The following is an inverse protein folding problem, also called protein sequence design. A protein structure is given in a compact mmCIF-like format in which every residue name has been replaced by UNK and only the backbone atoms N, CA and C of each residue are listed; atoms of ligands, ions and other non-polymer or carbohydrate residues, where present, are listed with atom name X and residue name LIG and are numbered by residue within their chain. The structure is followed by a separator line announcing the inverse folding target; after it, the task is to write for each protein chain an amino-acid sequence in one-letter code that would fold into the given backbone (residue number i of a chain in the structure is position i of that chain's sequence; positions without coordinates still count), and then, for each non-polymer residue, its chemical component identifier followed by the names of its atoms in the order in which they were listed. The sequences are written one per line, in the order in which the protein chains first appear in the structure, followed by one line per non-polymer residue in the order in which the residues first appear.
data_IF_099698028983
#
_entry.id   IF_099698028983
#
_cell.length_a   1.000
_cell.length_b   1.000
_cell.length_c   1.000
_cell.angle_alpha   90.00
_cell.angle_beta   90.00
_cell.angle_gamma   90.00
#
_symmetry.space_group_name_H-M   'P 1'
#
loop_
_entity.id
_entity.type
_entity.pdbx_description
1 polymer ?
#
# COMPACT_ATOMS: atom_id res chain seq x y z
N UNK A 1 10.14 -13.50 4.97
CA UNK A 1 8.06 -13.93 5.10
C UNK A 1 8.08 -15.01 5.18
N UNK A 2 7.34 -15.30 6.16
CA UNK A 2 6.33 -16.64 6.23
C UNK A 2 5.19 -16.90 5.23
N UNK A 3 5.52 -17.87 4.43
CA UNK A 3 4.59 -18.27 3.53
C UNK A 3 4.05 -19.53 3.76
N UNK A 4 2.20 -19.58 3.51
CA UNK A 4 1.56 -20.85 3.61
C UNK A 4 1.21 -21.55 2.64
N UNK A 5 1.60 -22.86 2.75
CA UNK A 5 0.88 -23.31 1.46
C UNK A 5 -0.67 -23.41 1.59
N UNK A 6 -1.47 -23.05 0.62
CA UNK A 6 -3.24 -23.02 0.98
C UNK A 6 -3.48 -24.06 -0.50
N UNK A 7 -4.12 -24.88 -0.57
CA UNK A 7 -4.48 -25.32 -1.63
C UNK A 7 -5.98 -24.40 -1.75
N UNK A 8 -5.73 -24.01 -3.13
CA UNK A 8 -7.22 -23.16 -3.77
C UNK A 8 -7.46 -23.96 -5.54
N UNK A 9 -8.67 -23.42 -5.55
CA UNK A 9 -8.95 -23.83 -6.73
C UNK A 9 -9.30 -22.64 -7.86
N UNK A 10 -8.50 -22.27 -8.91
CA UNK A 10 -8.39 -21.06 -9.42
C UNK A 10 -8.85 -21.03 -10.50
N UNK A 11 -9.69 -20.13 -10.84
CA UNK A 11 -10.40 -20.64 -12.32
C UNK A 11 -9.20 -20.49 -13.61
N UNK A 12 -9.52 -20.89 -14.43
CA UNK A 12 -8.80 -20.95 -15.69
C UNK A 12 -7.82 -19.72 -16.05
N UNK A 13 -8.97 -18.73 -16.12
CA UNK A 13 -9.28 -17.43 -16.70
C UNK A 13 -7.96 -16.61 -15.93
N UNK A 14 -7.60 -17.05 -14.64
CA UNK A 14 -7.31 -16.40 -14.08
C UNK A 14 -5.64 -16.68 -14.17
N UNK A 15 -5.35 -17.95 -14.44
CA UNK A 15 -4.08 -18.73 -14.34
C UNK A 15 -3.49 -18.20 -15.76
N UNK A 16 -4.54 -18.32 -17.01
CA UNK A 16 -4.10 -17.24 -17.96
C UNK A 16 -3.66 -16.36 -18.00
N UNK A 17 -4.05 -15.60 -17.45
CA UNK A 17 -3.87 -13.75 -17.13
C UNK A 17 -2.57 -13.76 -16.65
N UNK A 18 -2.41 -14.82 -15.76
CA UNK A 18 -1.02 -14.85 -14.83
C UNK A 18 0.53 -15.34 -15.36
N UNK A 19 0.16 -16.42 -16.96
CA UNK A 19 1.06 -16.65 -17.76
C UNK A 19 1.27 -15.26 -18.67
N UNK A 20 0.41 -14.73 -19.03
CA UNK A 20 0.46 -13.72 -19.91
C UNK A 20 1.72 -12.75 -19.45
N UNK A 21 1.32 -12.16 -17.83
CA UNK A 21 1.83 -11.54 -17.18
C UNK A 21 3.34 -11.69 -16.77
N UNK A 22 3.66 -13.25 -16.34
CA UNK A 22 4.94 -13.90 -16.33
C UNK A 22 5.93 -14.02 -17.58
N UNK A 23 4.87 -13.90 -18.86
CA UNK A 23 5.94 -13.91 -19.99
C UNK A 23 6.63 -12.63 -19.98
N UNK A 24 5.35 -11.38 -19.68
CA UNK A 24 5.60 -9.62 -20.16
C UNK A 24 7.08 -9.35 -19.17
N UNK A 25 7.00 -9.74 -17.88
CA UNK A 25 7.57 -9.93 -17.06
C UNK A 25 8.66 -10.16 -16.71
N UNK A 26 9.23 -11.36 -17.52
CA UNK A 26 9.82 -12.39 -17.20
C UNK A 26 10.11 -12.68 -15.92
N UNK A 27 8.75 -13.51 -15.13
CA UNK A 27 8.93 -14.14 -13.94
C UNK A 27 7.93 -15.73 -14.03
N UNK A 28 8.34 -16.16 -13.02
CA UNK A 28 7.42 -17.57 -13.10
C UNK A 28 6.11 -17.20 -12.62
N UNK A 29 5.26 -18.18 -12.82
CA UNK A 29 3.87 -18.16 -13.18
C UNK A 29 3.60 -17.89 -11.93
N UNK A 30 3.81 -18.76 -10.64
CA UNK A 30 3.10 -18.75 -9.26
C UNK A 30 4.12 -17.01 -8.92
N UNK A 31 4.76 -16.40 -9.06
CA UNK A 31 5.29 -15.00 -9.07
C UNK A 31 4.33 -14.14 -9.22
N UNK A 32 3.95 -14.06 -11.04
CA UNK A 32 2.70 -12.88 -11.27
C UNK A 32 1.82 -13.56 -10.70
N UNK A 33 1.23 -14.37 -10.28
CA UNK A 33 -0.02 -14.58 -9.42
C UNK A 33 0.01 -14.07 -8.30
N UNK A 34 1.50 -14.20 -7.36
CA UNK A 34 1.46 -13.90 -6.11
C UNK A 34 1.34 -11.58 -6.51
N UNK A 35 2.30 -11.63 -7.32
CA UNK A 35 2.20 -10.20 -7.77
C UNK A 35 0.53 -9.37 -8.01
N UNK A 36 -0.58 -10.20 -8.91
CA UNK A 36 -1.66 -10.02 -9.14
C UNK A 36 -2.65 -10.17 -7.72
N UNK A 37 -2.18 -11.32 -6.81
CA UNK A 37 -2.90 -11.17 -5.55
C UNK A 37 -2.37 -10.49 -4.37
N UNK A 38 -1.05 -9.45 -4.31
CA UNK A 38 -0.40 -8.24 -3.82
C UNK A 38 -1.16 -7.11 -4.14
N UNK A 39 -1.89 -7.04 -5.55
CA UNK A 39 -2.01 -5.23 -6.22
C UNK A 39 -4.01 -5.34 -5.76
N UNK A 40 -4.36 -6.72 -5.83
CA UNK A 40 -5.31 -6.86 -5.24
C UNK A 40 -5.84 -6.58 -3.69
N UNK A 41 -4.85 -7.30 -3.23
CA UNK A 41 -5.31 -7.09 -1.47
C UNK A 41 -4.81 -5.53 -1.08
N UNK A 42 -4.13 -4.53 -2.10
CA UNK A 42 -2.80 -3.33 -1.97
C UNK A 42 -4.72 -2.59 -2.02
N UNK A 43 -5.15 -2.44 -2.79
CA UNK A 43 -6.37 -2.20 -3.43
C UNK A 43 -7.76 -2.32 -2.73
N UNK A 44 -8.01 -3.52 -1.89
CA UNK A 44 -9.12 -3.78 -1.21
C UNK A 44 -8.86 -3.17 0.09
N UNK A 45 -7.89 -2.75 0.21
CA UNK A 45 -7.09 -1.90 1.56
C UNK A 45 -7.30 -0.76 1.88
N UNK A 46 -6.95 -0.22 0.50
CA UNK A 46 -7.33 1.20 0.34
C UNK A 46 -8.48 1.66 0.65
N UNK A 47 -9.63 0.77 -0.10
CA UNK A 47 -10.65 0.66 -0.58
C UNK A 47 -11.52 1.18 1.28
N UNK A 48 -11.21 -0.11 2.19
CA UNK A 48 -11.60 -0.02 3.47
C UNK A 48 -11.03 1.70 4.67
N UNK A 49 -9.44 1.74 4.26
CA UNK A 49 -9.87 2.87 4.83
C UNK A 49 -10.38 4.25 4.41
N UNK A 50 -10.52 4.06 2.45
CA UNK A 50 -11.14 5.35 2.16
C UNK A 50 -12.39 5.58 2.99
N UNK A 51 -13.25 4.48 2.68
CA UNK A 51 -14.82 4.04 3.52
C UNK A 51 -14.31 4.17 5.07
N UNK A 52 -13.62 4.86 5.76
CA UNK A 52 -13.27 4.23 7.08
C UNK A 52 -14.00 3.13 7.74
N UNK A 53 -13.54 1.81 7.16
CA UNK A 53 -13.74 1.07 8.09
C UNK A 53 -12.51 0.46 8.77
N UNK A 54 -11.08 1.01 7.86
CA UNK A 54 -9.93 0.84 8.97
C UNK A 54 -8.98 2.04 9.11
N UNK A 55 -8.53 2.24 10.16
CA UNK A 55 -7.30 3.19 9.92
C UNK A 55 -6.21 2.71 9.36
N UNK A 56 -5.50 3.87 8.46
CA UNK A 56 -4.22 3.95 7.77
C UNK A 56 -3.17 2.95 8.76
N UNK A 57 -3.25 3.26 10.05
CA UNK A 57 -2.21 2.72 10.45
C UNK A 57 -2.83 0.56 10.42
N UNK A 58 -4.00 0.48 10.59
CA UNK A 58 -4.33 -0.85 10.34
C UNK A 58 -4.37 -1.45 9.10
N UNK A 59 -3.97 -0.71 7.86
CA UNK A 59 -3.59 -0.77 6.70
C UNK A 59 -1.90 -1.04 6.68
N UNK A 60 -1.45 -0.29 7.14
CA UNK A 60 -0.22 -0.40 7.31
C UNK A 60 0.43 -1.84 7.99
N UNK A 61 -0.22 -2.38 9.35
CA UNK A 61 -0.03 -3.53 9.86
C UNK A 61 -0.43 -4.77 8.66
N UNK A 62 -2.15 -4.47 8.27
CA UNK A 62 -2.09 -6.13 7.29
C UNK A 62 -1.00 -5.93 5.84
N UNK A 63 -0.85 -5.00 5.37
CA UNK A 63 0.22 -4.66 4.23
C UNK A 63 1.53 -4.97 4.44
N UNK A 64 2.03 -5.20 5.93
CA UNK A 64 3.28 -5.23 6.22
C UNK A 64 4.30 -4.24 5.79
N UNK A 65 3.59 -3.04 6.06
CA UNK A 65 4.28 -1.99 5.40
C UNK A 65 4.19 -0.51 6.25
N UNK A 66 5.14 1.02 6.27
CA UNK A 66 4.42 1.73 6.70
C UNK A 66 3.55 2.78 6.70
N UNK A 67 3.12 2.89 7.42
CA UNK A 67 2.03 3.97 7.34
C UNK A 67 2.12 4.65 5.60
N UNK A 68 3.43 5.41 5.77
CA UNK A 68 3.67 6.12 4.84
C UNK A 68 4.09 6.03 3.37
N UNK A 69 4.41 4.46 3.29
CA UNK A 69 3.78 3.57 2.30
C UNK A 69 2.13 3.80 1.70
N UNK A 70 1.15 3.36 2.93
CA UNK A 70 -0.14 3.35 2.58
C UNK A 70 -0.55 4.59 2.27
N UNK A 71 -0.19 5.57 2.57
CA UNK A 71 -0.50 7.20 1.89
C UNK A 71 0.65 7.15 0.69
N UNK A 72 1.25 6.79 0.31
CA UNK A 72 2.42 6.49 -1.17
C UNK A 72 1.65 6.20 -1.98
N UNK A 73 0.69 4.68 -1.84
CA UNK A 73 0.43 3.89 -2.07
C UNK A 73 -1.18 4.31 -2.78
N UNK A 74 -1.81 4.85 -1.73
CA UNK A 74 -3.17 5.75 -2.16
C UNK A 74 -2.70 6.51 -2.71
N UNK A 75 -2.19 7.97 -2.63
CA UNK A 75 -1.72 8.96 -3.96
C UNK A 75 -1.27 8.44 -5.41
N UNK A 76 -0.64 6.70 -5.23
CA UNK A 76 -0.36 6.66 -6.67
C UNK A 76 -1.48 5.57 -7.22
N UNK A 77 -2.75 5.41 -6.47
CA UNK A 77 -4.04 5.33 -7.23
C UNK A 77 -5.22 6.04 -7.09
N UNK A 78 -4.80 7.63 -7.04
CA UNK A 78 -5.56 8.70 -7.20
C UNK A 78 -6.85 8.78 -5.91
N UNK A 79 -6.18 7.78 -4.96
CA UNK A 79 -7.02 8.31 -3.44
C UNK A 79 -6.08 9.42 -2.63
N UNK A 80 -7.08 10.13 -2.41
CA UNK A 80 -6.48 11.13 -1.26
C UNK A 80 -6.47 10.82 0.13
N UNK A 81 -5.77 10.41 0.42
CA UNK A 81 -5.52 9.51 1.81
C UNK A 81 -4.50 10.57 2.80
N UNK A 82 -4.50 10.90 3.93
CA UNK A 82 -3.68 11.39 5.10
C UNK A 82 -3.53 13.31 4.65
N UNK A 83 -2.54 14.07 5.32
CA UNK A 83 -2.73 15.04 5.56
C UNK A 83 -2.34 15.82 3.95
N UNK A 84 -3.03 17.11 3.63
CA UNK A 84 -3.02 18.06 1.70
C UNK A 84 -1.92 18.57 1.95
N UNK A 85 -1.06 18.66 0.93
CA UNK A 85 -0.26 19.11 0.87
C UNK A 85 0.09 20.38 1.65
N UNK A 86 -1.08 21.15 1.58
CA UNK A 86 -0.94 22.78 3.06
C UNK A 86 -0.56 22.17 4.13
N UNK A 87 -1.20 21.10 4.19
CA UNK A 87 -1.14 21.06 5.62
C UNK A 87 0.01 19.93 6.07
N UNK A 88 0.82 19.90 5.36
CA UNK A 88 2.29 18.94 4.86
C UNK A 88 3.33 20.16 5.23
N UNK A 89 3.12 21.20 4.45
CA UNK A 89 3.73 22.32 4.66
C UNK A 89 3.90 23.01 6.05
N UNK A 90 2.49 23.19 6.31
CA UNK A 90 2.32 24.07 7.85
C UNK A 90 2.82 23.05 8.71
N UNK A 91 2.44 21.54 8.91
CA UNK A 91 3.44 20.96 9.57
C UNK A 91 4.80 20.75 9.82
N UNK A 92 5.42 21.18 8.63
CA UNK A 92 6.52 21.47 8.70
C UNK A 92 7.12 22.12 9.02
N UNK A 93 6.23 23.77 9.13
CA UNK A 93 7.08 24.85 9.03
C UNK A 93 6.97 25.30 10.71
N UNK A 94 5.86 24.20 11.38
CA UNK A 94 5.38 24.25 12.32
C UNK A 94 6.62 23.36 13.46
N UNK A 95 6.96 22.50 12.94
CA UNK A 95 8.32 21.50 13.37
C UNK A 95 9.60 22.08 13.61
N UNK A 96 9.73 22.99 12.41
CA UNK A 96 11.23 23.66 12.37
C UNK A 96 10.80 24.75 13.32
N UNK A 97 9.99 25.64 13.96
CA UNK A 97 9.63 26.64 14.69
C UNK A 97 9.96 25.87 16.17
N UNK A 98 9.58 24.84 16.12
CA UNK A 98 9.47 23.77 17.71
C UNK A 98 10.95 23.38 17.78
N UNK A 99 12.09 23.09 16.97
CA UNK A 99 13.29 22.44 17.13
C UNK A 99 14.41 23.79 17.19
N UNK A 100 13.75 25.10 16.21
CA UNK A 100 14.37 26.64 16.69
C UNK A 100 14.34 26.66 17.74
N UNK A 101 13.14 26.51 18.92
CA UNK A 101 12.68 27.00 20.05
C UNK A 101 13.48 25.92 21.43
N UNK A 102 13.50 24.97 20.71
CA UNK A 102 14.02 23.61 21.82
C UNK A 102 15.87 24.26 21.36
N UNK A 103 16.39 24.16 20.55
CA UNK A 103 18.00 24.31 20.87
C UNK A 103 18.22 25.76 21.40
N UNK A 104 17.30 26.56 20.97
CA UNK A 104 17.73 27.80 22.29
C UNK A 104 17.27 28.02 23.61
N UNK A 105 17.31 26.47 24.07
CA UNK A 105 17.30 26.59 25.76
C UNK A 105 18.74 25.59 26.13
#
# INVERSE_FOLDING_TARGET
MNAVAYPLRIPQELIDLARIRAEEEYVDQATALRQMLRAGAEDYVLHLVKDGRISSGKAAELLGQSMYDVIRLARKRGMELGATPEQEANASKTAEKLARKLKAR
#
